data_IF_638386361904
#
_entry.id   IF_638386361904
#
_cell.length_a   1.000
_cell.length_b   1.000
_cell.length_c   1.000
_cell.angle_alpha   90.00
_cell.angle_beta   90.00
_cell.angle_gamma   90.00
#
_symmetry.space_group_name_H-M   'P 1'
#
loop_
_entity.id
_entity.type
_entity.pdbx_description
1 polymer ?
#
# COMPACT_ATOMS: atom_id res chain seq x y z
N UNK A 1 1.50 12.55 6.38
CA UNK A 1 0.03 12.38 6.52
C UNK A 1 0.07 14.32 6.54
N UNK A 2 1.12 14.98 6.90
CA UNK A 2 0.93 16.67 6.49
C UNK A 2 1.04 16.69 5.46
N UNK A 3 1.84 15.86 4.48
CA UNK A 3 2.15 16.26 3.10
C UNK A 3 0.80 15.60 2.45
N UNK A 4 -0.34 14.81 2.95
CA UNK A 4 -0.94 14.32 2.27
C UNK A 4 -2.36 15.10 2.61
N UNK A 5 -2.57 15.75 3.57
CA UNK A 5 -3.13 16.82 3.80
C UNK A 5 -3.12 18.16 2.93
N UNK A 6 -1.99 18.47 2.91
CA UNK A 6 -1.27 19.64 2.29
C UNK A 6 -1.88 19.48 0.50
N UNK A 7 -1.19 18.66 0.00
CA UNK A 7 -1.46 18.19 -1.44
C UNK A 7 -3.10 18.20 -1.44
N UNK A 8 -4.11 17.52 -0.52
CA UNK A 8 -5.43 17.28 -0.99
C UNK A 8 -5.74 18.71 -0.73
N UNK A 9 -5.59 20.22 0.13
CA UNK A 9 -6.05 21.43 0.12
C UNK A 9 -5.31 21.97 -0.73
N UNK A 10 -4.33 21.97 -1.57
CA UNK A 10 -3.88 22.52 -2.91
C UNK A 10 -4.35 22.29 -3.67
N UNK A 11 -4.94 20.66 -4.12
CA UNK A 11 -5.77 20.21 -5.40
C UNK A 11 -7.23 20.95 -4.77
N UNK A 12 -7.59 20.80 -3.48
CA UNK A 12 -9.22 21.47 -3.86
C UNK A 12 -8.98 23.20 -4.05
N UNK A 13 -8.19 24.29 -3.86
CA UNK A 13 -7.84 25.38 -4.16
C UNK A 13 -7.79 25.61 -5.89
N UNK A 14 -6.94 24.47 -6.25
CA UNK A 14 -6.80 24.52 -7.91
C UNK A 14 -8.06 23.59 -8.57
N UNK A 15 -9.02 23.41 -7.98
CA UNK A 15 -10.19 22.77 -8.55
C UNK A 15 -10.35 21.46 -9.38
N UNK A 16 -8.92 20.99 -8.97
CA UNK A 16 -8.70 19.32 -9.11
C UNK A 16 -9.47 18.74 -8.54
N UNK A 17 -10.12 17.18 -8.74
CA UNK A 17 -10.70 16.23 -8.45
C UNK A 17 -10.15 15.12 -8.12
N UNK A 18 -8.93 14.92 -7.49
CA UNK A 18 -7.77 13.64 -7.49
C UNK A 18 -8.03 12.90 -6.01
N UNK A 19 -9.11 13.57 -5.15
CA UNK A 19 -8.94 12.81 -4.07
C UNK A 19 -10.27 12.66 -4.02
N UNK A 20 -10.43 10.99 -3.73
CA UNK A 20 -11.70 10.83 -2.76
C UNK A 20 -10.99 10.16 -1.67
N UNK A 21 -12.20 10.90 -0.23
CA UNK A 21 -11.59 10.56 1.09
C UNK A 21 -11.66 9.28 1.69
N UNK A 22 -12.62 8.29 1.07
CA UNK A 22 -12.77 7.04 1.24
C UNK A 22 -11.77 5.93 0.84
N UNK A 23 -11.20 6.11 -0.98
CA UNK A 23 -9.96 6.07 -1.75
C UNK A 23 -8.69 5.67 -0.65
N UNK A 24 -8.10 7.08 -0.15
CA UNK A 24 -7.31 7.87 0.20
C UNK A 24 -7.32 6.95 1.55
N UNK A 25 -8.55 7.00 2.31
CA UNK A 25 -8.60 6.12 3.58
C UNK A 25 -7.99 4.77 3.15
N UNK A 26 -8.51 3.99 2.40
CA UNK A 26 -8.15 2.88 1.65
C UNK A 26 -6.94 2.40 1.29
N UNK A 27 -6.20 3.68 1.24
CA UNK A 27 -4.75 3.58 0.42
C UNK A 27 -4.31 3.86 2.26
N UNK A 28 -4.44 4.07 2.93
CA UNK A 28 -3.91 4.40 4.28
C UNK A 28 -4.17 2.85 5.18
N UNK A 29 -5.13 2.50 5.30
CA UNK A 29 -5.69 1.44 5.88
C UNK A 29 -4.47 -0.20 5.06
N UNK A 30 -4.05 -0.01 3.65
CA UNK A 30 -3.54 -0.99 3.29
C UNK A 30 -2.42 -0.45 3.32
N UNK A 31 -1.52 0.45 4.06
CA UNK A 31 -0.20 1.10 4.44
C UNK A 31 -0.42 0.23 5.71
N UNK A 32 -1.16 0.50 6.95
CA UNK A 32 -0.97 0.60 8.47
C UNK A 32 -0.90 -1.18 8.16
N UNK A 33 -1.52 -2.16 7.33
CA UNK A 33 -1.67 -3.75 7.06
C UNK A 33 -0.33 -3.91 6.58
N UNK A 34 -0.21 -3.40 5.78
CA UNK A 34 1.25 -3.84 5.41
C UNK A 34 2.64 -3.38 6.31
N UNK A 35 3.08 -1.97 7.62
CA UNK A 35 3.53 -2.36 8.43
C UNK A 35 3.39 -2.71 9.22
N UNK A 36 1.87 -3.33 9.54
CA UNK A 36 1.87 -4.47 11.00
C UNK A 36 2.35 -6.02 10.41
N UNK A 37 1.87 -6.36 9.13
CA UNK A 37 2.85 -7.85 8.72
C UNK A 37 4.15 -7.47 9.04
N UNK A 38 4.68 -6.92 8.23
CA UNK A 38 6.11 -6.32 7.99
C UNK A 38 7.27 -6.64 9.14
N UNK A 39 6.14 -6.15 10.59
CA UNK A 39 6.81 -6.61 12.31
C UNK A 39 7.31 -7.91 12.23
N UNK A 40 5.89 -8.99 11.66
CA UNK A 40 6.58 -9.84 11.87
C UNK A 40 7.44 -11.02 11.26
N UNK A 41 7.19 -10.29 9.74
CA UNK A 41 8.41 -10.81 8.65
C UNK A 41 9.40 -10.04 8.17
N UNK A 42 10.01 -8.73 9.09
CA UNK A 42 11.13 -8.10 8.96
C UNK A 42 12.68 -9.36 9.51
N UNK A 43 12.14 -9.64 10.62
CA UNK A 43 13.39 -10.94 10.96
C UNK A 43 13.55 -12.24 10.05
N UNK A 44 12.45 -12.28 9.03
CA UNK A 44 12.50 -13.38 8.22
C UNK A 44 13.41 -12.83 6.64
N UNK A 45 13.59 -12.02 6.68
CA UNK A 45 13.61 -11.18 5.39
C UNK A 45 15.04 -10.53 5.52
N UNK A 46 15.53 -9.88 6.85
CA UNK A 46 16.47 -9.33 7.34
C UNK A 46 17.66 -10.35 7.61
N UNK A 47 17.24 -11.35 8.47
CA UNK A 47 17.72 -12.18 9.30
C UNK A 47 18.51 -13.39 8.04
N UNK A 48 17.26 -13.76 6.97
CA UNK A 48 17.74 -14.44 5.71
C UNK A 48 18.86 -13.80 5.08
N UNK A 49 18.78 -12.19 4.41
CA UNK A 49 19.98 -11.37 4.11
C UNK A 49 20.74 -11.91 5.02
N UNK A 50 21.06 -11.69 6.03
CA UNK A 50 22.35 -11.75 6.83
C UNK A 50 23.14 -12.37 6.97
N UNK A 51 22.13 -13.57 6.95
CA UNK A 51 22.60 -15.12 7.35
C UNK A 51 23.33 -15.27 5.95
N UNK A 52 23.07 -15.02 4.53
CA UNK A 52 23.76 -15.47 3.12
C UNK A 52 24.27 -14.49 3.33
N UNK A 53 24.57 -13.18 3.53
CA UNK A 53 25.94 -12.43 3.83
C UNK A 53 26.59 -12.56 4.55
N UNK A 54 26.69 -13.25 5.97
CA UNK A 54 27.75 -13.60 6.81
C UNK A 54 28.84 -15.25 5.71
N UNK A 55 27.52 -15.51 5.42
CA UNK A 55 28.32 -16.86 4.76
C UNK A 55 29.13 -16.88 3.77
N UNK A 56 28.47 -16.48 2.49
CA UNK A 56 28.53 -16.16 1.14
C UNK A 56 29.03 -14.87 0.14
N UNK A 57 29.28 -13.90 1.89
CA UNK A 57 29.50 -12.43 0.59
C UNK A 57 30.91 -12.42 0.15
N UNK A 58 31.07 -12.05 -1.37
CA UNK A 58 32.48 -12.34 -2.12
C UNK A 58 33.22 -10.91 -1.86
N UNK A 59 32.82 -9.90 -1.41
CA UNK A 59 33.62 -8.71 -0.71
C UNK A 59 33.50 -8.25 0.18
N UNK A 60 34.58 -7.84 0.96
CA UNK A 60 34.38 -7.44 2.23
C UNK A 60 34.23 -5.77 1.80
N UNK A 61 33.43 -5.29 1.44
CA UNK A 61 32.72 -4.03 1.40
C UNK A 61 32.44 -3.00 2.68
N UNK A 62 33.28 -2.02 3.19
CA UNK A 62 32.99 -1.25 4.22
C UNK A 62 31.98 -0.15 4.58
N UNK A 63 30.87 -0.17 5.11
CA UNK A 63 29.71 0.67 5.18
C UNK A 63 30.37 2.17 5.26
N UNK A 64 31.62 2.06 5.98
CA UNK A 64 32.31 3.95 5.96
C UNK A 64 32.19 4.46 4.91
N UNK A 65 32.53 3.43 3.58
CA UNK A 65 32.92 3.71 2.33
C UNK A 65 31.84 4.65 1.82
N UNK A 66 31.73 6.21 1.08
CA UNK A 66 30.65 6.85 0.58
C UNK A 66 30.23 5.92 -1.03
N UNK A 67 31.31 5.51 -1.98
CA UNK A 67 31.21 4.69 -2.64
C UNK A 67 30.16 3.41 -2.65
N UNK A 68 30.97 2.46 -1.57
CA UNK A 68 29.50 1.51 -1.32
C UNK A 68 28.10 2.02 -0.83
N UNK A 69 27.69 2.89 -0.77
CA UNK A 69 26.71 3.14 -0.39
C UNK A 69 26.30 3.91 -2.12
N UNK A 70 26.90 4.72 -2.91
CA UNK A 70 26.35 5.04 -3.98
C UNK A 70 26.03 3.43 -4.84
N UNK A 71 27.13 2.81 -4.92
CA UNK A 71 27.04 1.61 -5.89
C UNK A 71 25.70 0.24 -5.10
N UNK A 72 25.74 0.82 -3.80
CA UNK A 72 24.20 -0.36 -3.27
C UNK A 72 23.20 0.59 -3.60
N UNK A 73 22.91 1.69 -3.85
CA UNK A 73 22.02 2.20 -4.52
C UNK A 73 21.79 2.01 -5.55
N UNK A 74 22.74 1.93 -6.22
CA UNK A 74 22.53 2.13 -7.84
C UNK A 74 22.53 0.02 -8.06
N UNK A 75 22.85 -0.52 -7.25
CA UNK A 75 22.12 -1.89 -7.53
C UNK A 75 20.98 -2.91 -6.87
N UNK A 76 20.73 -1.61 -5.80
CA UNK A 76 19.66 -1.81 -5.36
C UNK A 76 18.29 -1.64 -6.05
N UNK A 77 18.52 -0.22 -6.89
CA UNK A 77 17.17 0.83 -7.54
C UNK A 77 17.53 -0.61 -9.19
N UNK A 78 18.14 -0.79 -9.38
CA UNK A 78 18.54 -2.17 -10.45
C UNK A 78 17.69 -3.57 -10.15
N UNK A 79 18.28 -4.49 -8.52
CA UNK A 79 17.20 -5.10 -8.21
C UNK A 79 15.68 -4.58 -8.23
N UNK A 80 15.26 -3.47 -7.76
CA UNK A 80 13.84 -3.05 -7.53
C UNK A 80 13.12 -3.11 -9.35
N UNK A 81 13.62 -2.24 -9.96
CA UNK A 81 13.48 -2.62 -11.61
C UNK A 81 13.06 -4.09 -12.00
N UNK A 82 13.72 -4.73 -11.40
CA UNK A 82 13.24 -6.08 -12.09
C UNK A 82 12.11 -6.81 -10.76
N UNK A 83 12.31 -6.49 -9.75
CA UNK A 83 11.82 -6.74 -8.63
C UNK A 83 9.94 -6.34 -8.99
N UNK A 84 9.99 -5.23 -9.85
CA UNK A 84 8.25 -3.98 -10.01
C UNK A 84 8.21 -5.04 -11.14
N UNK A 85 9.27 -4.73 -12.29
CA UNK A 85 8.41 -5.25 -13.62
C UNK A 85 8.53 -6.84 -13.75
N UNK A 86 8.45 -7.79 -12.89
CA UNK A 86 7.91 -9.15 -12.87
C UNK A 86 6.70 -9.19 -11.65
N UNK A 87 6.83 -7.72 -11.07
CA UNK A 87 5.35 -7.63 -10.15
C UNK A 87 4.60 -7.19 -11.12
N UNK A 88 4.67 -6.78 -12.40
CA UNK A 88 3.70 -6.08 -13.44
C UNK A 88 3.66 -7.83 -14.39
N UNK A 89 4.31 -8.80 -14.43
CA UNK A 89 4.39 -9.63 -15.90
C UNK A 89 4.42 -11.08 -15.00
N UNK A 90 4.49 -11.41 -14.02
CA UNK A 90 4.22 -12.65 -13.30
C UNK A 90 2.64 -12.63 -12.36
N UNK A 91 2.05 -13.49 -12.53
CA UNK A 91 0.64 -13.30 -11.69
C UNK A 91 0.69 -13.47 -10.65
N UNK A 92 1.43 -14.50 -10.03
CA UNK A 92 2.18 -14.47 -8.38
C UNK A 92 2.46 -13.30 -7.46
N UNK A 93 3.23 -12.55 -8.62
CA UNK A 93 4.22 -11.34 -8.10
C UNK A 93 2.95 -10.27 -8.46
N UNK A 94 2.67 -10.31 -9.54
CA UNK A 94 1.14 -9.40 -9.28
C UNK A 94 0.35 -9.65 -8.22
N UNK A 95 -0.07 -10.78 -7.72
CA UNK A 95 -0.76 -10.79 -6.76
C UNK A 95 -0.58 -9.92 -5.49
N UNK A 96 0.73 -10.32 -5.49
CA UNK A 96 1.62 -9.35 -4.10
C UNK A 96 1.44 -7.95 -4.67
N UNK A 97 1.27 -7.30 -5.81
CA UNK A 97 1.74 -5.96 -6.04
C UNK A 97 0.33 -5.08 -6.63
N UNK A 98 -0.48 -6.07 -7.16
CA UNK A 98 -2.12 -5.69 -8.05
C UNK A 98 -2.62 -4.49 -7.03
N UNK A 99 -2.54 -4.81 -5.79
CA UNK A 99 -3.42 -3.62 -4.70
C UNK A 99 -2.59 -2.39 -4.90
N UNK A 100 -1.67 -2.13 -5.16
CA UNK A 100 -1.16 -1.03 -5.35
C UNK A 100 -1.66 -0.13 -6.64
N UNK A 101 -1.74 -0.81 -7.21
CA UNK A 101 -2.39 -0.29 -8.28
C UNK A 101 -3.97 -0.32 -8.68
N UNK A 102 -4.46 -0.47 -7.57
CA UNK A 102 -6.07 -0.35 -7.55
C UNK A 102 -6.74 0.50 -7.31
N UNK A 103 -6.09 1.74 -6.80
CA UNK A 103 -6.62 3.09 -6.27
C UNK A 103 -6.86 3.71 -8.14
N UNK A 104 -8.16 4.50 -8.11
CA UNK A 104 -8.83 4.86 -9.34
C UNK A 104 -8.90 6.51 -9.40
N UNK A 105 -7.79 7.05 -7.98
CA UNK A 105 -7.04 8.34 -7.63
C UNK A 105 -5.95 8.26 -8.05
N UNK A 106 -5.62 9.49 -7.79
CA UNK A 106 -4.03 9.30 -8.03
C UNK A 106 -3.38 10.39 -7.52
N UNK A 107 -2.19 10.46 -6.35
CA UNK A 107 -2.16 11.30 -5.30
C UNK A 107 -1.24 10.65 -4.26
N UNK A 108 -0.83 11.60 -3.13
CA UNK A 108 0.48 11.48 -2.19
C UNK A 108 -0.51 10.10 -0.94
N UNK A 109 -1.42 9.55 -0.99
CA UNK A 109 -1.87 8.55 -0.29
C UNK A 109 -1.54 7.43 -1.17
N UNK A 110 -2.26 7.41 -2.52
CA UNK A 110 -1.55 6.41 -3.00
C UNK A 110 0.17 5.61 -3.17
N UNK A 111 0.93 6.55 -2.68
CA UNK A 111 1.99 6.25 -2.03
C UNK A 111 1.95 4.74 -1.06
N UNK A 112 0.78 4.99 -0.19
CA UNK A 112 0.82 4.04 1.17
C UNK A 112 -0.11 2.74 0.67
N UNK A 113 -0.81 3.01 -0.47
CA UNK A 113 -1.19 1.86 -1.04
C UNK A 113 -0.59 0.74 -0.89
N UNK A 114 0.11 0.26 -0.13
CA UNK A 114 0.88 -0.98 0.04
C UNK A 114 0.44 -2.31 0.37
N UNK A 115 0.99 -3.51 -0.53
CA UNK A 115 0.89 -4.93 -0.41
C UNK A 115 1.08 -5.45 0.73
N UNK A 116 0.61 -6.58 1.45
CA UNK A 116 1.08 -7.03 2.79
C UNK A 116 1.71 -8.51 2.32
N UNK A 117 1.39 -8.98 0.83
CA UNK A 117 2.29 -9.99 0.61
C UNK A 117 3.18 -9.86 0.16
N UNK A 118 4.35 -8.95 -0.40
CA UNK A 118 5.09 -8.42 -0.81
C UNK A 118 6.64 -9.82 -0.11
N UNK A 119 6.54 -10.32 1.10
CA UNK A 119 7.33 -10.48 1.83
C UNK A 119 7.60 -11.87 0.90
N UNK A 120 6.46 -12.47 0.61
CA UNK A 120 6.65 -14.05 0.32
C UNK A 120 7.79 -14.36 -1.12
N UNK A 121 7.61 -12.99 -1.84
CA UNK A 121 8.90 -13.53 -2.74
C UNK A 121 9.53 -12.48 -3.36
N UNK A 122 9.13 -11.33 -2.51
CA UNK A 122 10.13 -9.59 -3.00
C UNK A 122 11.17 -9.95 -2.27
N UNK A 123 11.86 -10.76 -1.14
CA UNK A 123 12.95 -10.21 -0.44
C UNK A 123 14.24 -11.23 -1.82
N UNK A 124 14.03 -12.17 -2.50
CA UNK A 124 14.77 -12.72 -3.48
C UNK A 124 15.47 -12.12 -4.63
N UNK A 125 14.58 -10.94 -4.69
CA UNK A 125 15.35 -10.27 -5.78
C UNK A 125 16.76 -9.07 -5.42
N UNK A 126 16.82 -9.24 -3.70
CA UNK A 126 17.85 -8.67 -3.18
C UNK A 126 18.78 -9.45 -2.66
N UNK A 127 18.90 -10.86 -2.54
CA UNK A 127 19.89 -11.49 -2.18
C UNK A 127 21.16 -11.63 -2.65
N UNK A 128 21.13 -11.15 -4.69
CA UNK A 128 22.64 -11.08 -4.92
C UNK A 128 23.06 -9.97 -4.62
N UNK A 129 22.29 -9.02 -3.66
CA UNK A 129 23.31 -7.50 -2.78
C UNK A 129 24.19 -8.69 -1.45
N UNK A 130 23.79 -9.46 -1.04
CA UNK A 130 24.30 -9.41 0.28
C UNK A 130 25.39 -11.11 -0.51
N UNK A 131 25.24 -11.54 -1.39
CA UNK A 131 26.59 -12.09 -2.02
C UNK A 131 27.52 -11.32 -2.64
N UNK A 132 27.07 -10.17 -3.02
CA UNK A 132 28.03 -8.93 -4.01
C UNK A 132 28.57 -8.30 -2.40
N UNK A 133 28.15 -8.75 -1.07
CA UNK A 133 29.29 -8.11 0.17
C UNK A 133 28.65 -6.75 0.23
N UNK A 134 27.18 -6.29 -0.21
CA UNK A 134 26.23 -5.34 0.41
C UNK A 134 26.06 -5.66 1.82
N UNK A 135 27.23 -4.71 2.84
CA UNK A 135 26.78 -4.77 4.59
C UNK A 135 24.94 -4.77 4.78
N UNK A 136 24.12 -5.76 5.79
CA UNK A 136 23.06 -5.36 5.95
C UNK A 136 22.56 -4.03 6.33
N UNK A 137 23.95 -3.07 7.23
CA UNK A 137 23.50 -1.70 7.18
C UNK A 137 23.22 -0.58 6.13
N UNK A 138 23.91 -0.84 5.15
CA UNK A 138 23.77 -0.80 3.48
C UNK A 138 22.96 -0.39 3.62
N UNK A 139 22.48 -1.80 3.03
CA UNK A 139 21.31 -2.25 2.34
C UNK A 139 20.01 -1.87 3.33
N UNK A 140 19.92 -1.63 4.64
CA UNK A 140 18.27 -1.25 5.04
C UNK A 140 18.95 0.28 5.05
N UNK A 141 19.80 0.80 4.44
CA UNK A 141 20.05 2.27 4.18
C UNK A 141 19.47 2.68 3.12
N UNK A 142 19.62 2.31 1.95
CA UNK A 142 19.93 1.98 0.60
C UNK A 142 18.23 1.66 0.01
N UNK A 143 17.36 0.52 1.09
CA UNK A 143 16.28 0.43 1.01
C UNK A 143 15.41 1.35 1.06
N UNK A 144 15.83 2.31 2.47
CA UNK A 144 15.00 3.02 2.83
C UNK A 144 14.82 4.70 2.26
N UNK A 145 16.28 4.99 1.40
CA UNK A 145 16.62 5.95 0.54
C UNK A 145 15.27 5.58 -0.67
N UNK A 146 15.47 4.71 -1.31
CA UNK A 146 14.26 4.03 -2.64
C UNK A 146 13.30 4.04 -2.01
N UNK A 147 12.77 3.46 -1.04
CA UNK A 147 11.28 3.74 -0.85
C UNK A 147 10.86 5.12 -0.35
N UNK A 148 11.64 6.44 0.55
CA UNK A 148 11.53 7.08 0.34
C UNK A 148 11.37 7.89 -0.69
N UNK A 149 12.18 7.72 -1.70
CA UNK A 149 11.95 8.23 -3.16
C UNK A 149 10.67 8.20 -3.89
N UNK A 150 10.69 7.05 -3.87
CA UNK A 150 9.36 6.74 -4.89
C UNK A 150 8.05 7.26 -3.94
N UNK A 151 7.91 7.60 -2.63
CA UNK A 151 7.23 8.46 -1.59
C UNK A 151 6.20 9.72 -2.82
N UNK A 152 7.41 10.78 -3.32
CA UNK A 152 6.70 12.18 -4.15
C UNK A 152 6.40 11.76 -5.81
N UNK A 153 6.51 10.85 -6.63
CA UNK A 153 6.06 10.23 -7.58
C UNK A 153 4.87 10.13 -7.81
N UNK A 154 4.07 10.25 -6.36
CA UNK A 154 2.35 9.31 -6.43
C UNK A 154 2.03 11.11 -6.22
N UNK A 155 1.79 11.26 -7.60
CA UNK A 155 1.48 12.78 -7.37
C UNK A 155 0.79 13.50 -9.26
N UNK A 156 -0.47 13.50 -9.04
CA UNK A 156 -1.38 14.90 -9.95
C UNK A 156 -0.65 16.24 -9.85
N UNK A 157 -0.29 16.99 -8.81
CA UNK A 157 0.01 18.18 -8.69
C UNK A 157 1.41 18.56 -9.35
N UNK A 158 2.24 17.86 -9.34
CA UNK A 158 3.54 18.56 -10.59
C UNK A 158 3.07 17.73 -11.82
N UNK A 159 3.15 18.62 -12.84
CA UNK A 159 3.60 18.49 -14.17
C UNK A 159 4.70 17.82 -14.79
N UNK A 160 5.07 17.52 -16.17
CA UNK A 160 6.00 17.06 -16.90
C UNK A 160 7.10 17.93 -16.04
N UNK A 161 8.61 17.30 -16.10
CA UNK A 161 10.22 18.11 -15.42
C UNK A 161 10.82 18.12 -16.52
N UNK A 162 10.45 17.36 -17.70
CA UNK A 162 11.41 17.66 -19.19
C UNK A 162 12.74 16.83 -19.26
N UNK A 163 13.70 17.58 -18.75
CA UNK A 163 15.08 16.47 -19.09
C UNK A 163 15.05 15.58 -17.79
N UNK A 164 14.32 16.13 -16.62
CA UNK A 164 14.76 15.06 -15.43
C UNK A 164 13.63 13.98 -15.73
N UNK A 165 12.35 14.04 -16.58
CA UNK A 165 12.15 12.75 -16.96
C UNK A 165 12.72 11.86 -17.61
N UNK A 166 13.38 12.31 -17.97
CA UNK A 166 14.47 11.17 -18.72
C UNK A 166 15.86 10.52 -18.25
N UNK A 167 15.85 11.04 -17.16
CA UNK A 167 17.20 10.49 -16.07
C UNK A 167 16.63 10.14 -15.20
N UNK A 168 15.52 10.21 -14.17
CA UNK A 168 14.67 9.93 -13.25
C UNK A 168 13.47 9.58 -13.40
N UNK A 169 12.70 8.82 -12.26
CA UNK A 169 11.18 8.44 -12.20
C UNK A 169 10.73 9.67 -11.63
N UNK A 170 9.92 10.24 -12.72
CA UNK A 170 9.07 11.58 -11.94
C UNK A 170 7.63 11.28 -11.92
N UNK A 171 6.97 12.62 -11.41
CA UNK A 171 5.64 12.14 -11.23
C UNK A 171 4.42 11.82 -12.60
N UNK A 172 5.36 12.36 -13.55
CA UNK A 172 5.01 11.95 -14.78
C UNK A 172 5.28 10.55 -15.48
N UNK A 173 6.32 10.00 -15.81
CA UNK A 173 6.67 8.99 -15.11
C UNK A 173 5.81 7.88 -14.65
N UNK A 174 5.56 8.12 -13.38
CA UNK A 174 5.14 6.85 -11.83
C UNK A 174 3.61 7.09 -12.50
N UNK A 175 2.98 8.34 -12.96
CA UNK A 175 1.52 8.46 -13.45
C UNK A 175 1.61 7.32 -14.91
N UNK A 176 1.78 7.23 -15.98
CA UNK A 176 2.17 6.43 -17.01
C UNK A 176 1.85 4.85 -16.48
N UNK A 177 2.88 4.60 -15.30
CA UNK A 177 2.78 3.48 -14.90
C UNK A 177 1.94 2.73 -13.84
N UNK A 178 0.77 3.83 -13.61
CA UNK A 178 -0.23 3.67 -12.65
C UNK A 178 -1.31 3.54 -13.45
N UNK A 179 -1.40 4.35 -14.83
CA UNK A 179 -2.57 4.16 -15.70
C UNK A 179 -2.80 2.92 -16.42
N UNK A 180 -3.70 2.90 -16.21
CA UNK A 180 -4.92 1.66 -17.10
C UNK A 180 -5.28 1.59 -18.52
N UNK A 181 -4.86 3.09 -19.23
CA UNK A 181 -4.60 3.02 -20.67
C UNK A 181 -4.04 2.39 -21.27
N UNK A 182 -4.01 1.57 -22.33
CA UNK A 182 -3.62 0.83 -23.35
C UNK A 182 -1.67 0.95 -23.66
N UNK A 183 -1.53 2.37 -23.36
CA UNK A 183 -0.08 2.67 -24.40
C UNK A 183 0.36 2.90 -22.41
N UNK A 184 -0.03 2.82 -21.18
CA UNK A 184 0.07 2.56 -19.68
C UNK A 184 0.36 1.53 -19.43
N UNK A 185 0.38 0.27 -20.16
CA UNK A 185 -0.03 -1.31 -19.73
C UNK A 185 1.69 -1.72 -19.96
N UNK A 186 2.30 -2.19 -18.36
CA UNK A 186 3.42 -3.23 -19.04
C UNK A 186 4.66 -1.92 -18.84
N UNK A 187 4.73 -0.40 -18.47
CA UNK A 187 5.49 0.91 -19.18
C UNK A 187 6.21 1.47 -17.73
N UNK A 188 7.43 1.67 -17.29
CA UNK A 188 8.28 2.66 -16.62
C UNK A 188 7.94 2.08 -14.95
N UNK A 189 8.94 1.03 -14.99
CA UNK A 189 9.18 -0.29 -13.71
C UNK A 189 9.85 0.60 -12.74
N UNK A 190 11.27 1.85 -13.18
CA UNK A 190 11.85 2.37 -12.30
C UNK A 190 11.74 2.96 -10.98
N UNK A 191 12.10 2.62 -9.93
CA UNK A 191 12.27 2.99 -8.79
C UNK A 191 12.58 4.47 -8.96
N UNK A 192 14.07 4.54 -8.60
CA UNK A 192 14.38 6.12 -8.58
C UNK A 192 14.85 6.56 -10.15
N UNK A 193 15.24 5.65 -10.76
CA UNK A 193 16.18 5.58 -12.20
C UNK A 193 15.23 5.06 -13.27
N UNK A 194 15.02 6.01 -14.16
CA UNK A 194 14.05 5.55 -15.41
C UNK A 194 15.04 5.45 -16.70
N UNK A 195 16.05 5.08 -16.14
CA UNK A 195 17.44 4.44 -17.10
C UNK A 195 17.27 3.02 -17.72
N UNK A 196 17.02 2.16 -16.17
CA UNK A 196 16.48 0.69 -16.46
C UNK A 196 15.31 0.35 -17.79
N UNK A 197 14.46 1.42 -17.76
CA UNK A 197 13.07 1.07 -18.57
C UNK A 197 13.65 1.39 -20.09
N UNK A 198 14.60 2.50 -20.39
CA UNK A 198 15.20 2.92 -21.73
C UNK A 198 15.95 1.47 -21.65
N UNK A 199 16.66 0.94 -20.84
CA UNK A 199 17.65 0.48 -21.51
C UNK A 199 16.75 -1.43 -21.77
N UNK A 200 15.69 -1.54 -21.34
CA UNK A 200 15.19 -2.94 -21.25
C UNK A 200 13.93 -2.31 -22.15
N UNK A 201 13.76 -1.30 -22.54
CA UNK A 201 12.76 -0.74 -23.73
C UNK A 201 11.24 -0.86 -22.98
N UNK A 202 11.03 -0.69 -21.93
CA UNK A 202 9.64 -0.71 -20.70
C UNK A 202 9.65 0.85 -20.96
N UNK A 203 9.99 2.05 -21.32
CA UNK A 203 9.80 3.18 -21.32
C UNK A 203 8.71 3.66 -22.50
N UNK A 204 7.97 4.52 -21.65
CA UNK A 204 6.97 4.76 -22.19
C UNK A 204 6.55 6.78 -21.68
N UNK A 205 6.59 7.55 -22.35
CA UNK A 205 6.40 9.24 -22.18
C UNK A 205 4.89 9.36 -21.64
N UNK A 206 4.62 10.08 -20.90
CA UNK A 206 3.45 10.76 -20.58
C UNK A 206 2.83 11.82 -22.03
N UNK A 207 1.74 11.42 -22.67
CA UNK A 207 1.22 11.44 -23.98
C UNK A 207 -0.05 12.64 -23.34
N UNK A 208 0.06 13.95 -23.82
CA UNK A 208 -0.56 15.26 -23.56
C UNK A 208 -2.17 14.86 -24.18
N UNK A 209 -1.95 14.07 -25.37
CA UNK A 209 -3.16 13.99 -26.12
C UNK A 209 -4.60 12.84 -25.84
N UNK A 210 -4.03 12.15 -24.56
CA UNK A 210 -4.60 11.20 -23.76
C UNK A 210 -4.43 11.05 -21.96
N UNK A 211 -6.10 11.45 -21.79
CA UNK A 211 -6.03 11.70 -20.09
C UNK A 211 -5.46 10.16 -19.36
N UNK A 212 -4.72 10.25 -18.50
CA UNK A 212 -4.82 8.60 -17.55
C UNK A 212 -5.84 8.42 -17.11
N UNK A 213 -6.46 7.33 -17.13
CA UNK A 213 -7.27 7.11 -16.05
C UNK A 213 -6.41 5.74 -14.79
N UNK A 214 -6.34 5.65 -13.81
CA UNK A 214 -5.66 4.71 -13.26
C UNK A 214 -6.53 3.94 -12.68
N UNK A 215 -6.05 2.61 -11.75
CA UNK A 215 -6.76 1.56 -11.26
C UNK A 215 -6.08 0.72 -12.00
N UNK A 216 -7.01 -0.94 -12.06
CA UNK A 216 -6.87 -2.24 -12.41
C UNK A 216 -8.10 -2.44 -13.21
N UNK A 217 -7.06 -3.19 -14.86
CA UNK A 217 -7.87 -3.20 -16.10
C UNK A 217 -9.26 -4.52 -15.20
N UNK A 218 -9.81 -4.96 -14.16
CA UNK A 218 -10.40 -5.28 -13.91
C UNK A 218 -11.20 -4.81 -11.96
N UNK A 219 -11.24 -4.11 -12.54
CA UNK A 219 -11.88 -2.41 -11.21
C UNK A 219 -11.87 -3.86 -9.73
N UNK A 220 -11.21 -3.43 -8.57
CA UNK A 220 -11.12 -3.97 -6.98
C UNK A 220 -12.31 -3.70 -6.95
N UNK A 221 -13.63 -2.54 -6.63
CA UNK A 221 -14.57 -2.29 -6.41
C UNK A 221 -15.01 -2.84 -4.61
N UNK A 222 -14.00 -2.47 -3.85
CA UNK A 222 -14.17 -2.68 -2.58
C UNK A 222 -13.38 -1.54 -2.03
N UNK A 223 -13.47 -1.12 -0.59
CA UNK A 223 -12.55 -0.28 0.13
C UNK A 223 -12.34 -1.51 1.24
N UNK A 224 -12.46 -2.86 1.12
CA UNK A 224 -11.81 -3.94 1.99
C UNK A 224 -10.31 -3.70 2.16
N UNK A 225 -9.78 -3.42 3.21
CA UNK A 225 -8.34 -3.75 2.77
C UNK A 225 -7.81 -5.24 2.77
N UNK A 226 -8.14 -6.06 3.60
CA UNK A 226 -8.07 -7.70 3.19
C UNK A 226 -8.28 -7.62 1.89
N UNK A 227 -9.47 -7.93 1.40
CA UNK A 227 -9.90 -8.29 -0.15
C UNK A 227 -8.97 -8.01 -0.88
N UNK A 228 -8.77 -6.26 -0.78
CA UNK A 228 -7.56 -5.53 -1.83
C UNK A 228 -6.34 -6.46 -1.77
N UNK A 229 -6.15 -6.93 -0.32
CA UNK A 229 -4.54 -7.95 -0.58
C UNK A 229 -5.11 -9.71 -1.14
N UNK A 230 -5.93 -10.08 -1.31
CA UNK A 230 -6.86 -11.37 -0.82
C UNK A 230 -7.07 -11.57 -2.53
N UNK A 231 -7.99 -10.67 -3.28
CA UNK A 231 -8.81 -10.68 -4.41
C UNK A 231 -7.92 -11.40 -5.70
N UNK A 232 -6.86 -11.23 -5.67
CA UNK A 232 -5.86 -11.65 -6.52
C UNK A 232 -5.28 -12.97 -7.09
N UNK A 233 -5.05 -13.50 -5.48
CA UNK A 233 -5.01 -14.65 -5.14
C UNK A 233 -5.89 -15.31 -5.51
N UNK A 234 -7.16 -14.86 -4.80
CA UNK A 234 -8.62 -15.72 -5.02
C UNK A 234 -8.83 -16.34 -6.55
N UNK A 235 -8.52 -15.35 -7.30
CA UNK A 235 -8.36 -15.62 -9.05
C UNK A 235 -7.40 -16.25 -9.44
N UNK A 236 -6.26 -16.54 -8.35
CA UNK A 236 -5.19 -17.25 -8.81
C UNK A 236 -6.05 -18.94 -8.84
N UNK A 237 -6.08 -18.75 -7.72
CA UNK A 237 -6.54 -20.26 -6.84
C UNK A 237 -7.81 -20.70 -7.79
N UNK A 238 -9.20 -20.11 -8.05
CA UNK A 238 -10.43 -20.19 -9.08
C UNK A 238 -9.79 -20.62 -9.91
N UNK A 239 -8.76 -19.92 -11.02
CA UNK A 239 -7.93 -20.44 -12.26
C UNK A 239 -7.52 -21.85 -11.95
N UNK A 240 -6.21 -21.98 -11.10
CA UNK A 240 -6.03 -23.04 -11.18
C UNK A 240 -7.00 -24.41 -10.95
N UNK A 241 -8.20 -24.09 -9.89
CA UNK A 241 -9.15 -25.18 -9.91
C UNK A 241 -9.79 -25.47 -11.50
N UNK A 242 -10.01 -24.51 -12.36
CA UNK A 242 -10.49 -24.61 -13.36
C UNK A 242 -9.32 -25.51 -14.36
N UNK A 243 -7.93 -24.99 -13.88
CA UNK A 243 -6.75 -25.78 -15.27
C UNK A 243 -6.64 -26.97 -15.16
N UNK A 244 -6.75 -27.78 -16.10
CA UNK A 244 -6.65 -29.30 -16.94
C UNK A 244 -4.65 -29.57 -16.51
N UNK A 245 -4.28 -29.87 -16.09
CA UNK A 245 -2.71 -30.86 -15.61
C UNK A 245 -2.49 -29.46 -15.29
N UNK A 246 -1.09 -30.20 -14.86
CA UNK A 246 -0.05 -29.87 -13.62
C UNK A 246 0.75 -28.48 -14.56
N UNK A 247 1.01 -28.19 -15.94
CA UNK A 247 1.69 -27.61 -16.98
C UNK A 247 0.86 -26.11 -16.89
N UNK A 248 -0.76 -25.96 -17.29
CA UNK A 248 -1.66 -25.52 -16.89
C UNK A 248 -2.01 -24.84 -15.28
N UNK A 249 -2.17 -25.55 -14.88
CA UNK A 249 -1.79 -24.76 -13.42
C UNK A 249 -1.26 -23.79 -12.99
N UNK A 250 0.62 -24.03 -13.18
CA UNK A 250 1.75 -23.53 -13.11
C UNK A 250 1.73 -22.30 -14.11
N UNK A 251 1.55 -22.34 -15.58
CA UNK A 251 0.86 -21.30 -15.90
C UNK A 251 0.13 -19.94 -15.37
N UNK A 252 -1.19 -20.60 -14.46
CA UNK A 252 -1.54 -19.24 -13.70
C UNK A 252 -1.17 -18.67 -12.83
N UNK A 253 0.15 -19.38 -12.42
CA UNK A 253 1.01 -18.19 -11.45
C UNK A 253 2.29 -18.00 -11.61
N UNK A 254 2.40 -18.54 -12.59
CA UNK A 254 4.25 -17.77 -13.45
C UNK A 254 3.75 -17.49 -14.45
N UNK A 255 2.52 -17.36 -15.11
CA UNK A 255 2.73 -16.59 -16.67
C UNK A 255 2.11 -15.74 -16.34
N UNK A 256 1.88 -14.50 -17.55
CA UNK A 256 1.50 -13.28 -17.65
C UNK A 256 -0.25 -13.11 -16.59
N UNK A 257 -0.07 -11.83 -16.18
CA UNK A 257 -1.47 -11.70 -15.23
C UNK A 257 -2.32 -12.11 -16.35
N UNK A 258 -3.72 -12.97 -16.40
CA UNK A 258 -5.00 -12.67 -16.76
C UNK A 258 -4.72 -13.61 -18.25
N UNK A 259 -3.31 -14.16 -18.41
CA UNK A 259 -3.64 -15.17 -19.38
C UNK A 259 -3.65 -16.36 -19.25
N UNK A 260 -3.79 -17.18 -18.67
CA UNK A 260 -5.37 -18.02 -18.05
C UNK A 260 -6.49 -18.48 -18.79
N UNK A 261 -7.02 -16.86 -18.84
CA UNK A 261 -8.18 -16.92 -19.56
C UNK A 261 -8.74 -16.99 -20.86
N UNK A 262 -7.15 -17.09 -21.56
CA UNK A 262 -7.33 -17.37 -22.71
C UNK A 262 -7.98 -15.95 -23.84
N UNK A 263 -7.99 -15.47 -23.12
CA UNK A 263 -7.97 -14.05 -24.12
C UNK A 263 -7.26 -13.32 -24.04
N UNK A 264 -7.03 -12.34 -24.92
CA UNK A 264 -6.36 -11.05 -25.46
C UNK A 264 -6.42 -9.77 -24.10
N UNK A 265 -6.11 -9.11 -23.96
CA UNK A 265 -6.63 -7.99 -22.98
C UNK A 265 -7.47 -7.13 -24.11
N UNK A 266 -8.50 -6.71 -23.95
CA UNK A 266 -9.77 -5.71 -24.25
C UNK A 266 -8.88 -4.72 -24.29
N UNK A 267 -9.32 -3.85 -25.37
CA UNK A 267 -8.89 -2.42 -25.59
C UNK A 267 -9.72 -1.44 -24.64
N UNK A 268 -9.25 -0.34 -24.17
CA UNK A 268 -9.64 0.68 -22.39
C UNK A 268 -10.21 1.36 -23.49
N UNK A 269 -11.67 1.87 -23.46
CA UNK A 269 -11.78 3.12 -23.77
C UNK A 269 -12.18 3.72 -22.24
N UNK A 270 -11.77 4.98 -22.46
CA UNK A 270 -11.36 5.31 -21.13
C UNK A 270 -12.56 6.48 -20.74
N UNK A 271 -13.41 6.83 -21.55
CA UNK A 271 -14.67 7.97 -21.28
C UNK A 271 -15.85 6.62 -20.75
N UNK A 272 -15.64 5.49 -21.24
CA UNK A 272 -16.56 4.56 -20.09
C UNK A 272 -16.24 4.27 -18.84
N UNK A 273 -15.40 4.84 -18.47
CA UNK A 273 -14.53 4.27 -17.06
C UNK A 273 -15.38 5.30 -16.09
N UNK A 274 -15.86 3.86 -14.73
CA UNK A 274 -16.53 5.27 -13.89
C UNK A 274 -15.94 4.76 -12.74
N UNK A 275 -15.41 5.37 -11.83
CA UNK A 275 -14.97 5.25 -10.45
C UNK A 275 -16.00 5.05 -9.62
N UNK A 276 -15.08 3.72 -9.25
CA UNK A 276 -15.60 2.88 -7.79
C UNK A 276 -16.02 4.02 -6.49
N UNK A 277 -17.31 4.41 -6.45
CA UNK A 277 -17.78 5.41 -5.08
C UNK A 277 -19.01 4.67 -4.52
N UNK A 278 -19.13 4.25 -3.84
CA UNK A 278 -20.37 3.50 -2.75
C UNK A 278 -21.22 4.30 -2.30
N UNK A 279 -20.88 5.75 -2.82
CA UNK A 279 -21.81 6.79 -1.99
C UNK A 279 -22.16 6.69 -0.64
N UNK A 280 -20.92 6.79 0.24
CA UNK A 280 -20.45 7.12 1.39
C UNK A 280 -20.93 8.23 1.91
N UNK A 281 -21.84 8.80 2.98
CA UNK A 281 -22.67 10.22 3.19
C UNK A 281 -21.15 10.71 3.72
N UNK A 282 -21.05 11.92 3.52
CA UNK A 282 -20.02 12.52 4.38
C UNK A 282 -19.35 12.85 5.57
N UNK A 283 -20.94 12.42 6.34
CA UNK A 283 -20.74 12.51 7.79
C UNK A 283 -19.95 10.94 8.57
N UNK A 284 -19.99 10.08 7.54
CA UNK A 284 -19.89 8.81 7.62
C UNK A 284 -17.73 8.95 7.14
N UNK A 285 -17.64 9.19 6.30
CA UNK A 285 -16.41 9.72 5.58
C UNK A 285 -15.85 10.38 6.74
N UNK A 286 -15.97 11.74 7.67
CA UNK A 286 -15.41 12.27 8.57
C UNK A 286 -15.42 11.45 9.49
N UNK A 287 -16.46 10.99 10.06
CA UNK A 287 -16.13 9.74 11.11
C UNK A 287 -15.03 8.60 11.42
N UNK A 288 -14.96 8.06 10.02
CA UNK A 288 -14.20 7.12 9.48
C UNK A 288 -12.32 7.96 9.98
N UNK A 289 -12.37 9.34 9.28
CA UNK A 289 -11.20 9.89 9.19
C UNK A 289 -10.56 10.35 10.46
N UNK A 290 -11.58 10.57 11.52
CA UNK A 290 -11.28 11.11 13.07
C UNK A 290 -11.03 9.93 13.72
N UNK A 291 -11.87 8.54 13.01
CA UNK A 291 -10.95 7.22 13.96
C UNK A 291 -9.86 6.46 13.83
N UNK A 292 -9.60 6.76 12.22
CA UNK A 292 -8.37 6.66 11.28
C UNK A 292 -7.28 7.70 12.40
N UNK A 293 -6.98 8.73 12.40
CA UNK A 293 -6.40 9.22 12.51
C UNK A 293 -5.94 9.54 14.45
N UNK A 294 -7.04 8.96 14.94
CA UNK A 294 -7.23 8.15 16.44
C UNK A 294 -6.22 7.22 16.82
N UNK A 295 -5.65 6.34 15.36
CA UNK A 295 -5.45 4.85 14.93
C UNK A 295 -3.71 5.43 14.63
N UNK A 296 -3.66 6.57 14.48
CA UNK A 296 -2.16 7.02 13.38
C UNK A 296 -0.95 6.56 14.68
N UNK A 297 -1.55 7.18 16.03
CA UNK A 297 -0.33 7.31 17.13
C UNK A 297 -0.56 5.58 17.67
N UNK A 298 -1.52 4.98 17.69
CA UNK A 298 -1.53 3.58 17.77
C UNK A 298 -0.94 3.03 17.53
N UNK A 299 -0.61 2.94 15.61
CA UNK A 299 0.25 2.17 14.96
C UNK A 299 1.84 2.45 15.00
N UNK A 300 2.11 4.07 15.12
CA UNK A 300 3.20 4.54 15.34
C UNK A 300 3.72 3.69 16.96
N UNK A 301 3.03 3.93 17.87
CA UNK A 301 3.56 3.56 18.79
C UNK A 301 3.67 1.47 18.89
N UNK A 302 3.31 0.67 18.38
CA UNK A 302 3.25 -0.27 17.71
C UNK A 302 4.43 -0.52 17.31
N UNK A 303 4.74 -0.37 16.72
CA UNK A 303 5.79 0.27 15.87
C UNK A 303 7.20 0.33 16.00
N UNK A 304 6.99 1.02 17.29
CA UNK A 304 8.54 1.73 17.92
C UNK A 304 8.70 0.49 19.32
N UNK A 305 7.22 0.16 20.13
CA UNK A 305 7.51 -1.00 21.38
C UNK A 305 7.72 -2.16 20.95
N UNK A 306 7.56 -2.22 19.34
CA UNK A 306 8.16 -4.16 18.99
C UNK A 306 8.83 -4.80 19.82
N UNK A 307 10.17 -4.12 20.35
CA UNK A 307 11.29 -4.77 20.29
C UNK A 307 11.04 -4.98 22.06
N UNK A 308 10.10 -4.55 22.87
CA UNK A 308 10.04 -4.73 24.57
C UNK A 308 8.37 -5.37 24.51
N UNK A 309 7.72 -5.75 23.73
CA UNK A 309 6.46 -6.23 24.05
C UNK A 309 7.26 -7.69 24.34
N UNK A 310 5.92 -8.19 25.00
CA UNK A 310 5.86 -10.11 24.89
C UNK A 310 4.93 -10.09 23.57
N UNK A 311 5.20 -11.20 22.77
CA UNK A 311 4.50 -11.62 21.53
C UNK A 311 3.22 -11.83 21.68
N UNK A 312 2.45 -12.48 22.86
CA UNK A 312 1.33 -12.55 22.63
C UNK A 312 0.46 -11.13 22.58
N UNK A 313 0.88 -9.36 23.42
CA UNK A 313 0.45 -8.51 23.53
C UNK A 313 0.90 -8.16 22.35
N UNK A 314 2.10 -8.38 21.21
CA UNK A 314 1.93 -7.67 19.88
C UNK A 314 1.31 -8.79 18.68
N UNK A 315 0.41 -9.13 18.88
CA UNK A 315 -0.16 -10.22 18.11
C UNK A 315 -1.58 -9.35 18.50
N UNK A 316 -2.38 -9.43 19.95
CA UNK A 316 -3.15 -8.69 20.07
C UNK A 316 -3.43 -7.11 19.67
N UNK A 317 -2.04 -6.59 19.86
CA UNK A 317 -2.49 -5.63 19.38
C UNK A 317 -2.87 -5.51 17.89
N UNK A 318 -1.30 -5.85 16.95
CA UNK A 318 -1.40 -5.29 15.62
C UNK A 318 -2.59 -6.21 15.06
N UNK A 319 -3.75 -7.35 15.71
CA UNK A 319 -4.92 -7.34 15.60
C UNK A 319 -6.10 -6.45 15.74
N UNK A 320 -5.97 -5.97 16.68
CA UNK A 320 -6.70 -4.72 17.03
C UNK A 320 -6.73 -3.60 16.18
N UNK A 321 -5.34 -3.10 15.80
CA UNK A 321 -5.30 -2.39 14.88
C UNK A 321 -5.75 -2.95 13.13
N UNK A 322 -5.63 -4.01 12.62
CA UNK A 322 -5.84 -4.45 11.72
C UNK A 322 -7.59 -4.86 11.48
N UNK A 323 -8.44 -5.03 12.64
CA UNK A 323 -9.44 -5.44 12.63
C UNK A 323 -10.52 -4.40 12.58
N UNK A 324 -9.45 -2.48 13.15
CA UNK A 324 -10.19 -1.48 13.53
C UNK A 324 -9.38 -0.74 11.69
N UNK A 325 -9.24 -0.91 10.80
CA UNK A 325 -8.92 -0.93 9.42
C UNK A 325 -9.93 -1.15 8.78
N UNK A 326 -10.14 -2.61 8.64
CA UNK A 326 -11.15 -3.23 8.14
C UNK A 326 -12.31 -2.96 8.29
N UNK A 327 -13.16 -2.88 9.55
CA UNK A 327 -14.44 -2.52 10.39
C UNK A 327 -14.45 -1.00 9.51
N UNK A 328 -13.63 -0.21 9.50
CA UNK A 328 -13.71 1.24 8.85
C UNK A 328 -13.63 0.95 7.40
N UNK A 329 -13.22 0.67 6.90
CA UNK A 329 -13.11 -0.11 5.14
C UNK A 329 -14.45 -0.38 5.16
N UNK A 330 -15.38 -1.88 6.02
CA UNK A 330 -16.58 -2.41 5.60
C UNK A 330 -17.91 -0.93 6.03
N UNK A 331 -17.38 0.28 6.92
CA UNK A 331 -18.27 1.08 7.11
C UNK A 331 -18.01 2.00 6.18
N UNK A 332 -17.02 2.11 5.44
CA UNK A 332 -17.36 3.55 4.45
C UNK A 332 -17.80 3.08 3.20
N UNK A 333 -17.76 1.26 3.12
CA UNK A 333 -17.78 0.84 2.31
C UNK A 333 -19.47 0.60 1.88
N UNK A 334 -20.08 0.94 3.10
CA UNK A 334 -21.86 0.47 3.39
C UNK A 334 -22.03 -0.84 4.09
N UNK A 335 -20.76 -1.31 4.05
CA UNK A 335 -21.05 -2.94 4.22
C UNK A 335 -22.78 -3.17 5.45
N UNK A 336 -23.37 -4.09 5.15
CA UNK A 336 -24.41 -4.80 6.00
C UNK A 336 -24.10 -5.02 7.68
N UNK A 337 -24.38 -4.37 8.62
CA UNK A 337 -23.56 -4.71 9.97
C UNK A 337 -22.52 -3.71 10.38
N UNK A 338 -21.61 -3.22 9.79
CA UNK A 338 -20.21 -2.63 9.82
C UNK A 338 -20.77 -1.45 10.67
N UNK A 339 -22.01 -0.39 11.07
CA UNK A 339 -21.98 0.56 11.78
C UNK A 339 -21.71 -0.05 13.00
N UNK A 340 -22.75 -1.66 13.43
CA UNK A 340 -22.31 -2.40 14.60
C UNK A 340 -21.49 -2.90 15.06
N UNK A 341 -20.06 -2.85 13.97
CA UNK A 341 -19.17 -3.68 14.17
C UNK A 341 -18.48 -2.52 14.77
N UNK A 342 -18.57 -1.51 14.22
CA UNK A 342 -17.68 -0.59 14.48
C UNK A 342 -18.05 0.07 16.00
N UNK A 343 -19.52 0.48 16.61
CA UNK A 343 -19.85 0.30 17.77
C UNK A 343 -19.22 0.00 18.75
N UNK A 344 -19.14 -1.72 18.45
CA UNK A 344 -18.18 -2.53 19.51
C UNK A 344 -16.82 -2.73 19.47
N UNK A 345 -16.02 -1.65 18.17
CA UNK A 345 -14.87 -1.45 18.09
C UNK A 345 -14.46 -0.47 19.64
N UNK A 346 -15.24 0.33 18.82
CA UNK A 346 -15.04 1.87 19.76
C UNK A 346 -15.18 1.81 20.76
N UNK A 347 -16.49 1.34 21.45
CA UNK A 347 -16.60 0.60 22.62
C UNK A 347 -15.43 -0.09 23.82
N UNK A 348 -15.13 -1.32 22.84
CA UNK A 348 -13.97 -2.09 23.45
C UNK A 348 -12.63 -1.40 23.71
N UNK A 349 -12.26 -0.39 22.46
CA UNK A 349 -10.97 0.36 22.29
C UNK A 349 -10.98 1.16 23.45
N UNK A 350 -12.62 2.20 23.67
CA UNK A 350 -12.82 3.11 25.02
C UNK A 350 -12.12 2.77 26.34
N UNK A 351 -13.05 1.25 26.31
CA UNK A 351 -12.99 0.56 27.64
C UNK A 351 -11.36 0.31 27.68
N UNK A 352 -10.98 -0.69 27.01
CA UNK A 352 -9.44 -0.52 26.96
C UNK A 352 -8.71 1.03 27.50
N UNK A 353 -8.88 2.16 26.86
CA UNK A 353 -7.89 3.07 27.26
C UNK A 353 -8.60 3.91 28.78
N UNK A 354 -9.62 3.46 29.01
CA UNK A 354 -9.95 3.89 30.16
C UNK A 354 -9.52 2.97 31.76
N UNK A 355 -9.61 1.41 30.93
CA UNK A 355 -9.25 0.78 32.38
C UNK A 355 -7.96 0.54 32.51
N UNK A 356 -7.02 0.25 31.42
CA UNK A 356 -5.98 -0.40 31.47
C UNK A 356 -5.11 1.24 32.32
N UNK A 357 -4.14 0.27 32.96
CA UNK A 357 -3.14 1.46 34.03
C UNK A 357 -2.56 2.31 33.36
N UNK A 358 -1.98 1.78 32.26
CA UNK A 358 -0.88 2.76 31.44
C UNK A 358 -1.15 2.25 30.01
N UNK A 359 -1.27 3.12 29.48
CA UNK A 359 -1.31 3.26 27.73
C UNK A 359 0.00 3.14 27.36
N UNK A 360 0.96 2.43 26.66
CA UNK A 360 2.17 2.60 26.45
C UNK A 360 3.29 2.62 26.80
N UNK A 361 3.23 2.54 28.21
CA UNK A 361 4.03 3.39 29.10
C UNK A 361 4.28 4.54 29.74
N UNK A 362 2.72 4.95 29.01
CA UNK A 362 2.29 6.42 29.52
C UNK A 362 1.44 6.38 30.06
N UNK A 363 0.96 6.95 31.76
CA UNK A 363 -0.17 7.38 32.14
C UNK A 363 -0.70 8.57 31.62
N UNK A 364 -1.96 8.57 30.99
CA UNK A 364 -2.66 9.14 29.91
C UNK A 364 -3.44 9.78 31.13
N UNK A 365 -3.39 11.27 31.47
CA UNK A 365 -3.99 12.18 32.13
C UNK A 365 -5.72 11.75 31.91
N UNK A 366 -6.22 11.75 33.18
CA UNK A 366 -7.72 11.68 33.56
C UNK A 366 -8.53 12.61 32.56
N UNK A 367 -8.00 13.53 32.09
CA UNK A 367 -8.54 14.46 30.90
C UNK A 367 -8.50 13.58 29.68
N UNK A 368 -7.30 13.72 29.30
CA UNK A 368 -7.20 12.50 28.14
C UNK A 368 -7.96 11.27 27.73
N UNK A 369 -7.86 10.90 29.05
CA UNK A 369 -9.04 9.55 29.03
C UNK A 369 -10.20 9.55 29.13
N UNK A 370 -10.73 10.88 29.50
CA UNK A 370 -12.31 11.13 29.90
C UNK A 370 -12.65 11.81 28.13
N UNK A 371 -11.51 12.33 27.05
CA UNK A 371 -11.76 12.85 25.61
C UNK A 371 -11.74 11.61 24.93
N UNK A 372 -10.95 10.61 25.03
CA UNK A 372 -10.71 9.59 24.18
C UNK A 372 -12.24 8.74 24.29
N UNK A 373 -12.30 8.68 25.78
CA UNK A 373 -13.77 8.04 25.76
C UNK A 373 -14.59 8.44 25.53
N UNK A 374 -14.90 10.02 25.52
CA UNK A 374 -15.79 10.47 25.16
C UNK A 374 -16.15 10.51 23.37
N UNK A 375 -15.38 10.66 22.74
CA UNK A 375 -15.48 10.62 21.27
C UNK A 375 -15.70 8.84 20.75
N UNK A 376 -14.94 7.77 21.42
CA UNK A 376 -15.14 6.05 21.00
C UNK A 376 -16.63 6.21 21.17
N UNK A 377 -17.39 6.54 22.70
CA UNK A 377 -18.60 6.27 23.13
C UNK A 377 -19.53 7.27 22.43
N UNK A 378 -19.36 8.39 22.48
CA UNK A 378 -20.56 9.59 21.57
C UNK A 378 -20.20 9.14 20.28
N UNK A 379 -19.24 8.51 19.09
CA UNK A 379 -19.35 8.37 18.03
C UNK A 379 -19.88 6.57 17.87
N UNK A 380 -20.05 5.62 18.88
CA UNK A 380 -20.99 4.51 18.95
C UNK A 380 -22.42 4.99 19.16
N UNK A 381 -22.77 5.77 20.01
CA UNK A 381 -23.81 6.36 20.31
C UNK A 381 -24.30 6.97 19.02
N UNK A 382 -23.85 8.11 18.46
CA UNK A 382 -24.12 8.46 16.95
C UNK A 382 -24.47 7.98 16.28
N UNK A 383 -23.49 6.49 15.75
CA UNK A 383 -24.03 5.73 14.87
C UNK A 383 -24.99 5.08 15.20
N UNK A 384 -25.51 5.03 16.21
CA UNK A 384 -26.51 4.28 16.44
C UNK A 384 -28.07 4.94 16.22
N UNK A 385 -27.96 6.02 16.23
CA UNK A 385 -29.20 7.39 16.01
C UNK A 385 -28.76 7.18 14.31
N UNK A 386 -27.85 7.37 13.81
CA UNK A 386 -27.83 7.70 12.27
C UNK A 386 -28.52 6.24 11.20
N UNK A 387 -28.17 4.96 12.15
CA UNK A 387 -28.91 3.80 11.73
C UNK A 387 -30.40 3.61 11.75
N UNK A 388 -31.15 4.30 12.84
CA UNK A 388 -32.23 4.46 13.48
C UNK A 388 -33.22 5.11 12.55
N UNK A 389 -32.84 6.16 11.89
CA UNK A 389 -33.17 6.94 11.07
C UNK A 389 -33.87 6.11 9.54
N UNK A 390 -35.45 5.47 9.13
CA UNK A 390 -35.55 4.92 8.29
C UNK A 390 -35.67 6.00 6.94
N UNK A 391 -34.56 5.75 5.91
CA UNK A 391 -34.71 6.11 4.80
C UNK A 391 -35.90 7.19 3.99
N UNK A 392 -35.96 7.94 4.48
CA UNK A 392 -36.99 8.90 4.09
C UNK A 392 -36.76 9.69 2.74
N UNK A 393 -36.87 9.14 1.76
CA UNK A 393 -36.45 9.40 0.45
C UNK A 393 -36.27 8.43 -0.88
#
# INVERSE_FOLDING_TARGET
MLTIVLEAWLAHRRGLAIYDVADALTSLHLGVLSQVVGLFTKLFMLGLYTALYQRWHGFDLSPASGWVWLAALLAYDFCYYWAHRLGHEVSVLWAAHVVHHSSEYYNLSTALRQTSSGWLLGWAFYLPLAVAGVPPLVMAGVAMIDLLYQYWVHTELVGRLGWLDRVLVTPSNHRVHHGQNDYCIDKNYGGILILWDRLFGTFEDERADETIVYGVRTPLRSLDPLWGNLHYYADLLRATAAARGWRARAAVWFGQPGAWSGQPLAHFEPARFTRYHPGTPPTITAYAALQFALLVPCVSHLLAAEPTLAPAALLLYGAVIVASTVILGALLQGRHGAARWEQWRALACGAAFALLPQWFGFDAPPVLRAAVLAVLAGGAAWLNRTMAQPEHG
#
